data_IF_981977146899
#
_entry.id   IF_981977146899
#
_cell.length_a   1.000
_cell.length_b   1.000
_cell.length_c   1.000
_cell.angle_alpha   90.00
_cell.angle_beta   90.00
_cell.angle_gamma   90.00
#
_symmetry.space_group_name_H-M   'P 1'
#
loop_
_entity.id
_entity.type
_entity.pdbx_description
1 polymer ?
#
# COMPACT_ATOMS: atom_id res chain seq x y z
N UNK A 1 -5.82 -28.79 -4.19
CA UNK A 1 -6.87 -29.70 -3.52
C UNK A 1 -7.99 -28.76 -3.91
N UNK A 2 -8.89 -29.64 -4.60
CA UNK A 2 -10.54 -29.09 -4.80
C UNK A 2 -11.10 -28.77 -3.29
N UNK A 3 -11.35 -27.66 -3.04
CA UNK A 3 -13.08 -27.43 -2.14
C UNK A 3 -14.00 -27.08 -2.54
N UNK A 4 -14.61 -28.18 -2.87
CA UNK A 4 -16.16 -28.42 -2.98
C UNK A 4 -17.00 -27.79 -1.70
N UNK A 5 -17.64 -26.85 -2.01
CA UNK A 5 -18.50 -26.22 -1.02
C UNK A 5 -20.18 -26.82 -1.39
N UNK A 6 -20.53 -27.67 -0.58
CA UNK A 6 -21.90 -27.56 -0.54
C UNK A 6 -22.94 -26.96 0.13
N UNK A 7 -23.72 -26.54 -0.72
CA UNK A 7 -24.66 -25.29 -0.60
C UNK A 7 -26.12 -25.92 -0.06
N UNK A 8 -26.37 -26.22 1.16
CA UNK A 8 -27.68 -26.82 1.39
C UNK A 8 -28.80 -25.85 1.80
N UNK A 9 -29.95 -25.74 0.48
CA UNK A 9 -30.60 -24.99 0.81
C UNK A 9 -31.51 -25.07 1.65
N UNK A 10 -32.35 -24.23 2.79
CA UNK A 10 -33.03 -24.08 3.76
C UNK A 10 -34.08 -22.96 3.25
N UNK A 11 -35.25 -23.31 2.85
CA UNK A 11 -36.03 -22.68 2.44
C UNK A 11 -37.09 -22.12 3.70
N UNK A 12 -36.66 -20.69 4.50
CA UNK A 12 -37.74 -20.54 5.10
C UNK A 12 -38.44 -18.81 4.84
N UNK A 13 -39.60 -18.89 4.89
CA UNK A 13 -40.45 -17.76 4.77
C UNK A 13 -40.22 -17.30 6.00
N UNK A 14 -38.96 -15.94 5.51
CA UNK A 14 -38.72 -14.75 6.50
C UNK A 14 -40.00 -13.86 6.36
N UNK A 15 -41.29 -13.68 7.30
CA UNK A 15 -41.58 -11.94 7.83
C UNK A 15 -41.03 -11.05 7.93
N UNK A 16 -41.25 -10.02 7.30
CA UNK A 16 -40.74 -9.19 7.01
C UNK A 16 -40.80 -7.81 8.09
N UNK A 17 -39.62 -8.36 8.74
CA UNK A 17 -39.32 -7.28 9.79
C UNK A 17 -38.79 -5.94 9.46
N UNK A 18 -39.24 -4.82 9.99
CA UNK A 18 -39.05 -3.86 10.28
C UNK A 18 -37.59 -3.44 9.50
N UNK A 19 -37.23 -2.29 8.99
CA UNK A 19 -35.92 -1.76 8.56
C UNK A 19 -35.49 -1.16 9.89
N UNK A 20 -34.29 -2.00 10.33
CA UNK A 20 -33.74 -1.50 11.49
C UNK A 20 -33.16 -0.13 11.09
N UNK A 21 -33.50 0.71 11.34
CA UNK A 21 -32.76 2.33 10.96
C UNK A 21 -30.65 1.89 11.00
N UNK A 22 -30.19 2.23 10.07
CA UNK A 22 -28.86 1.88 9.95
C UNK A 22 -28.25 2.30 10.60
N UNK A 23 -27.91 2.03 12.07
CA UNK A 23 -26.64 3.46 12.80
C UNK A 23 -25.80 4.36 12.29
N UNK A 24 -26.64 5.48 12.27
CA UNK A 24 -26.03 7.02 12.24
C UNK A 24 -25.00 7.07 12.79
N UNK A 25 -23.85 6.83 12.33
CA UNK A 25 -22.54 6.82 13.05
C UNK A 25 -22.36 8.31 12.92
N UNK A 26 -22.01 8.83 14.15
CA UNK A 26 -21.79 9.63 15.05
C UNK A 26 -20.27 10.56 14.15
N UNK A 27 -20.37 11.94 13.20
CA UNK A 27 -19.51 12.19 12.12
C UNK A 27 -18.37 12.80 13.23
N UNK A 28 -18.71 12.62 14.48
CA UNK A 28 -17.48 13.31 15.65
C UNK A 28 -16.72 12.26 15.92
N UNK A 29 -16.52 10.76 15.48
CA UNK A 29 -16.26 8.95 16.10
C UNK A 29 -15.26 8.84 14.48
N UNK A 30 -15.14 9.47 13.77
CA UNK A 30 -14.30 9.23 13.01
C UNK A 30 -13.07 8.58 13.72
N UNK A 31 -12.49 7.42 13.19
CA UNK A 31 -11.32 7.25 13.56
C UNK A 31 -10.11 7.64 12.44
N UNK A 32 -9.18 8.02 13.01
CA UNK A 32 -7.77 8.12 12.08
C UNK A 32 -7.18 6.63 12.18
N UNK A 33 -6.82 6.99 10.44
CA UNK A 33 -6.03 5.78 9.73
C UNK A 33 -4.46 5.73 9.21
N UNK A 34 -3.69 4.82 10.32
CA UNK A 34 -2.50 5.18 9.82
C UNK A 34 -1.59 3.95 9.17
N UNK A 35 -1.56 3.78 7.94
CA UNK A 35 -1.30 2.43 7.24
C UNK A 35 0.35 2.86 7.45
N UNK A 36 1.06 1.70 7.36
CA UNK A 36 2.18 1.72 7.10
C UNK A 36 2.59 0.72 6.58
N UNK A 37 3.01 0.72 4.99
CA UNK A 37 3.71 -0.55 4.38
C UNK A 37 5.17 -0.53 4.37
N UNK A 38 5.79 -1.27 5.07
CA UNK A 38 7.55 -1.63 5.19
C UNK A 38 7.58 -2.32 3.33
N UNK A 39 8.90 -2.01 3.33
CA UNK A 39 9.69 -2.66 1.97
C UNK A 39 10.58 -3.24 2.14
N UNK A 40 10.54 -4.40 1.37
CA UNK A 40 11.27 -5.66 1.34
C UNK A 40 11.76 -6.43 2.64
N UNK A 41 10.46 -6.26 3.80
CA UNK A 41 10.69 -6.66 5.14
C UNK A 41 9.71 -8.21 5.10
N UNK A 42 10.31 -9.09 5.31
CA UNK A 42 9.89 -10.81 5.16
C UNK A 42 9.38 -11.12 6.27
N UNK A 43 8.10 -11.85 6.28
CA UNK A 43 6.98 -12.56 7.24
C UNK A 43 8.13 -13.26 8.75
N UNK A 44 8.95 -13.35 8.27
CA UNK A 44 9.83 -14.03 9.74
C UNK A 44 11.14 -12.90 10.26
N UNK A 45 10.98 -11.71 9.70
CA UNK A 45 12.04 -10.53 9.78
C UNK A 45 11.59 -10.06 11.33
N UNK A 46 10.30 -10.41 11.64
CA UNK A 46 9.78 -9.73 13.22
C UNK A 46 9.57 -11.02 14.46
N UNK A 47 10.09 -10.12 15.60
CA UNK A 47 10.18 -11.58 16.42
C UNK A 47 8.41 -11.76 16.92
N UNK A 48 7.64 -11.41 16.65
CA UNK A 48 6.21 -11.15 17.18
C UNK A 48 5.54 -13.00 15.94
N UNK A 49 6.00 -12.89 14.94
CA UNK A 49 6.30 -13.70 13.68
C UNK A 49 7.32 -14.91 14.09
N UNK A 50 8.71 -14.90 15.18
CA UNK A 50 9.28 -16.20 14.96
C UNK A 50 10.72 -16.00 14.75
N UNK A 51 10.85 -14.84 14.87
CA UNK A 51 12.78 -14.24 14.64
C UNK A 51 12.96 -13.78 15.86
N UNK A 52 14.63 -14.70 15.86
CA UNK A 52 15.24 -14.93 16.85
C UNK A 52 16.13 -13.87 16.82
N UNK A 53 16.64 -13.62 15.54
CA UNK A 53 17.78 -12.57 14.66
C UNK A 53 17.08 -10.75 15.50
N UNK A 54 16.05 -10.89 15.05
CA UNK A 54 15.74 -8.98 14.32
C UNK A 54 15.03 -8.66 16.29
N UNK A 55 15.03 -7.57 16.83
CA UNK A 55 14.55 -7.32 17.90
C UNK A 55 13.23 -5.83 17.77
N UNK A 56 12.55 -6.38 17.69
CA UNK A 56 11.41 -5.70 17.12
C UNK A 56 10.05 -5.08 18.15
N UNK A 57 10.65 -4.82 19.29
CA UNK A 57 9.55 -4.75 20.61
C UNK A 57 8.83 -3.65 20.30
N UNK A 58 8.98 -2.90 19.47
CA UNK A 58 7.75 -1.90 18.93
C UNK A 58 6.53 -2.05 18.61
N UNK A 59 6.69 -3.11 17.49
CA UNK A 59 6.17 -3.76 16.73
C UNK A 59 4.81 -4.81 17.19
N UNK A 60 5.98 -5.82 18.13
CA UNK A 60 5.33 -6.67 18.93
C UNK A 60 4.49 -6.18 19.89
N UNK A 61 4.81 -5.15 20.69
CA UNK A 61 3.65 -4.80 21.66
C UNK A 61 2.69 -4.26 20.56
N UNK A 62 1.93 -3.55 19.49
CA UNK A 62 1.14 -3.42 18.52
C UNK A 62 0.63 -4.53 17.78
N UNK A 63 1.49 -5.96 18.07
CA UNK A 63 0.99 -6.96 17.51
C UNK A 63 0.35 -7.71 18.61
N UNK A 64 0.30 -7.12 20.02
CA UNK A 64 -0.07 -7.85 21.27
C UNK A 64 -1.15 -7.32 21.36
N UNK A 65 -1.87 -5.69 21.26
CA UNK A 65 -2.48 -5.31 21.42
C UNK A 65 -4.19 -5.01 20.42
N UNK A 66 -3.29 -5.40 19.08
CA UNK A 66 -3.91 -5.52 18.03
C UNK A 66 -4.02 -7.06 17.19
N UNK A 67 -4.59 -6.75 16.34
CA UNK A 67 -4.67 -8.57 15.42
C UNK A 67 -3.50 -9.09 14.97
N UNK A 68 -3.01 -9.86 14.75
CA UNK A 68 -2.24 -10.61 13.72
C UNK A 68 -2.97 -11.49 12.83
N UNK A 69 -2.15 -10.86 11.59
CA UNK A 69 -2.65 -11.83 10.56
C UNK A 69 -1.25 -12.66 10.67
N UNK A 70 -1.85 -14.22 9.99
CA UNK A 70 -1.00 -15.55 10.28
C UNK A 70 -0.77 -16.21 8.23
N UNK A 71 -1.69 -15.61 7.94
CA UNK A 71 -2.11 -15.68 6.33
C UNK A 71 -2.52 -14.38 5.76
N UNK A 72 -1.72 -13.39 5.66
CA UNK A 72 -1.65 -12.21 4.95
C UNK A 72 -0.46 -12.08 3.68
N UNK A 73 -1.10 -12.46 2.53
CA UNK A 73 0.11 -11.93 1.53
C UNK A 73 -0.07 -10.58 0.51
N UNK A 74 1.02 -10.08 0.05
CA UNK A 74 1.37 -9.66 -0.66
C UNK A 74 0.82 -9.68 -2.14
N UNK A 75 0.44 -8.71 -2.74
CA UNK A 75 -0.34 -9.02 -4.49
C UNK A 75 0.54 -9.50 -5.49
N UNK A 76 1.76 -8.87 -4.82
CA UNK A 76 2.88 -9.29 -5.92
C UNK A 76 4.83 -9.61 -5.09
N UNK A 77 5.71 -9.87 -5.69
CA UNK A 77 6.70 -10.40 -5.03
C UNK A 77 7.70 -8.98 -5.03
N UNK A 78 7.34 -7.94 -5.39
CA UNK A 78 8.03 -6.69 -6.10
C UNK A 78 7.13 -5.48 -5.72
N UNK A 79 8.01 -4.34 -5.66
CA UNK A 79 7.36 -3.00 -5.14
C UNK A 79 6.38 -2.47 -5.85
N UNK A 80 6.03 -2.11 -6.92
CA UNK A 80 5.16 -1.01 -7.68
C UNK A 80 3.93 -1.76 -7.69
N UNK A 81 3.71 -3.06 -8.05
CA UNK A 81 2.69 -4.18 -8.21
C UNK A 81 2.00 -3.88 -7.05
N UNK A 82 2.66 -4.18 -6.00
CA UNK A 82 2.42 -4.32 -4.61
C UNK A 82 2.08 -3.19 -3.73
N UNK A 83 2.32 -1.63 -4.42
CA UNK A 83 1.33 -0.90 -3.88
C UNK A 83 0.53 -0.07 -4.77
N UNK A 84 0.71 -0.31 -5.56
CA UNK A 84 -0.75 0.05 -6.91
C UNK A 84 -2.00 -1.27 -6.31
N UNK A 85 -1.44 -1.90 -5.69
CA UNK A 85 -2.98 -3.23 -5.41
C UNK A 85 -3.31 -2.53 -4.30
N UNK A 86 -2.03 -2.31 -3.14
CA UNK A 86 -3.08 -1.92 -2.00
C UNK A 86 -3.39 -0.30 -1.83
N UNK A 87 -2.95 0.23 -3.04
CA UNK A 87 -4.26 1.70 -3.12
C UNK A 87 -5.03 1.80 -3.90
N UNK A 88 -5.56 1.21 -4.58
CA UNK A 88 -6.47 0.46 -5.44
C UNK A 88 -7.39 -0.59 -5.42
N UNK A 89 -7.05 -1.64 -4.48
CA UNK A 89 -7.55 -3.11 -4.31
C UNK A 89 -7.76 -3.72 -5.46
N UNK A 90 -7.19 -3.77 -6.40
CA UNK A 90 -7.14 -4.70 -7.69
C UNK A 90 -5.33 -5.31 -7.81
N UNK A 91 -5.89 -6.33 -8.49
CA UNK A 91 -4.66 -6.85 -8.74
C UNK A 91 -3.41 -6.36 -10.04
N UNK A 92 -2.61 -7.03 -9.71
CA UNK A 92 -1.43 -6.18 -10.61
C UNK A 92 -1.81 -6.79 -11.93
N UNK A 93 -2.43 -7.78 -12.37
CA UNK A 93 -2.94 -8.49 -13.52
C UNK A 93 -3.98 -7.19 -14.33
N UNK A 94 -4.93 -6.76 -13.12
CA UNK A 94 -5.71 -5.82 -13.90
C UNK A 94 -5.58 -4.55 -14.07
N UNK A 95 -4.14 -4.00 -13.22
CA UNK A 95 -3.70 -2.65 -13.25
C UNK A 95 -2.67 -3.06 -14.71
N UNK A 96 -2.32 -3.85 -15.33
CA UNK A 96 -1.52 -4.03 -16.10
C UNK A 96 -0.01 -3.49 -15.59
N UNK A 97 -0.22 -3.45 -14.38
CA UNK A 97 1.45 -3.08 -13.48
C UNK A 97 1.91 -4.36 -12.81
N UNK A 98 3.03 -5.27 -13.75
CA UNK A 98 3.05 -6.16 -12.91
C UNK A 98 4.55 -6.55 -12.60
N UNK A 99 5.44 -5.47 -13.01
CA UNK A 99 7.01 -5.49 -12.50
C UNK A 99 7.36 -4.03 -11.71
N UNK A 100 7.94 -3.93 -11.41
CA UNK A 100 9.08 -2.66 -10.69
C UNK A 100 8.85 -1.69 -11.33
N UNK A 101 8.76 -0.28 -11.63
CA UNK A 101 8.81 0.93 -12.70
C UNK A 101 10.29 0.56 -12.64
N UNK A 102 10.53 1.13 -14.26
CA UNK A 102 11.93 1.38 -14.59
C UNK A 102 12.56 -0.08 -14.65
N UNK A 103 11.90 -1.45 -14.45
CA UNK A 103 12.32 -3.01 -15.11
C UNK A 103 13.72 -3.00 -15.04
N UNK A 104 14.48 -3.78 -14.89
CA UNK A 104 15.45 -4.87 -15.34
C UNK A 104 15.86 -4.59 -16.96
N UNK A 105 16.32 -3.42 -17.28
CA UNK A 105 16.78 -3.65 -19.10
C UNK A 105 17.58 -4.83 -18.95
N UNK A 106 17.21 -5.93 -19.70
CA UNK A 106 17.69 -6.90 -20.49
C UNK A 106 17.97 -7.29 -21.97
N UNK A 107 19.03 -6.82 -22.40
CA UNK A 107 19.02 -6.07 -23.75
C UNK A 107 19.19 -7.53 -24.71
N UNK A 108 19.33 -8.67 -24.01
CA UNK A 108 19.93 -10.15 -24.36
C UNK A 108 18.50 -10.73 -24.12
N UNK A 109 17.45 -10.28 -23.64
CA UNK A 109 16.43 -11.01 -23.60
C UNK A 109 15.90 -11.19 -24.58
N UNK A 110 14.78 -12.36 -24.86
CA UNK A 110 14.44 -13.31 -25.90
C UNK A 110 13.13 -12.55 -25.66
N UNK A 111 12.74 -12.03 -24.80
CA UNK A 111 11.48 -11.44 -24.47
C UNK A 111 11.14 -10.51 -23.93
N UNK A 112 10.26 -9.61 -24.13
CA UNK A 112 10.15 -8.07 -23.83
C UNK A 112 8.59 -8.17 -23.28
N UNK A 113 8.62 -7.10 -22.40
CA UNK A 113 7.15 -6.80 -21.93
C UNK A 113 5.95 -6.75 -23.15
N UNK A 114 4.78 -7.19 -22.84
CA UNK A 114 3.68 -6.92 -23.52
C UNK A 114 3.83 -5.32 -23.44
N UNK A 115 3.37 -4.51 -24.56
CA UNK A 115 2.76 -3.12 -24.54
C UNK A 115 1.78 -2.56 -24.03
N UNK A 116 1.27 -3.84 -23.44
CA UNK A 116 -0.14 -2.79 -22.51
C UNK A 116 0.49 -3.10 -21.03
N UNK A 117 1.77 -3.63 -21.01
CA UNK A 117 2.55 -3.26 -19.69
C UNK A 117 2.38 -1.78 -19.53
N UNK A 118 2.16 -1.50 -18.12
CA UNK A 118 1.53 0.17 -17.53
C UNK A 118 3.50 -0.02 -16.59
N UNK A 119 4.01 1.29 -16.65
CA UNK A 119 4.99 1.61 -16.19
C UNK A 119 4.74 2.95 -15.23
N UNK A 120 3.54 3.12 -14.87
CA UNK A 120 3.02 4.17 -13.22
C UNK A 120 1.40 3.96 -13.18
N UNK A 121 1.08 4.54 -11.98
CA UNK A 121 -0.38 4.61 -11.64
C UNK A 121 -1.41 4.99 -12.54
N UNK A 122 -1.96 4.84 -13.34
CA UNK A 122 -3.23 5.66 -14.47
C UNK A 122 -4.02 6.23 -13.42
N UNK A 123 -4.32 7.48 -14.06
CA UNK A 123 -5.07 8.07 -13.17
C UNK A 123 -6.84 7.90 -13.16
N UNK A 124 -7.05 7.03 -14.06
CA UNK A 124 -8.36 6.13 -14.51
C UNK A 124 -8.45 5.72 -13.49
N UNK A 125 -7.45 4.96 -12.52
CA UNK A 125 -7.30 4.10 -10.97
C UNK A 125 -7.84 4.96 -10.31
N UNK A 126 -9.23 4.63 -9.35
CA UNK A 126 -9.64 5.11 -7.85
C UNK A 126 -8.54 4.83 -7.06
N UNK A 127 -7.99 5.55 -6.43
CA UNK A 127 -7.28 5.15 -5.01
C UNK A 127 -7.99 5.44 -3.53
N UNK A 128 -7.45 4.24 -2.58
CA UNK A 128 -7.84 4.49 -1.46
C UNK A 128 -7.79 6.11 -0.39
N UNK A 129 -6.97 6.85 -1.11
CA UNK A 129 -7.14 8.40 -0.60
C UNK A 129 -8.30 9.24 -1.66
N UNK A 130 -8.72 8.82 -2.92
CA UNK A 130 -9.79 9.01 -3.18
C UNK A 130 -10.85 8.99 -2.94
N UNK A 131 -11.42 7.35 -2.54
CA UNK A 131 -12.24 7.12 -1.74
C UNK A 131 -12.27 8.05 -0.24
N UNK A 132 -11.33 7.75 0.35
CA UNK A 132 -11.58 8.38 1.55
C UNK A 132 -11.56 9.76 1.77
N UNK A 133 -11.43 10.67 0.26
CA UNK A 133 -11.56 12.21 0.74
C UNK A 133 -13.14 12.19 0.53
N UNK A 134 -13.38 11.29 -0.86
CA UNK A 134 -15.54 11.54 -0.50
C UNK A 134 -16.13 11.05 0.78
N UNK A 135 -15.32 10.74 1.89
CA UNK A 135 -16.30 10.53 2.91
C UNK A 135 -15.10 11.67 4.22
N UNK A 136 -14.59 12.81 3.78
CA UNK A 136 -14.34 14.13 4.06
C UNK A 136 -12.88 13.37 4.95
N UNK A 137 -11.96 12.96 5.01
CA UNK A 137 -10.84 12.64 5.24
C UNK A 137 -9.83 13.44 4.20
N UNK A 138 -8.93 13.87 5.54
CA UNK A 138 -7.61 14.58 4.67
C UNK A 138 -6.85 13.36 4.48
N UNK A 139 -5.80 13.35 3.07
CA UNK A 139 -4.93 12.39 3.18
C UNK A 139 -3.81 12.75 3.13
N UNK A 140 -2.94 12.01 3.56
CA UNK A 140 -1.17 12.20 4.00
C UNK A 140 -0.42 10.94 3.27
N UNK A 141 0.67 10.83 2.33
CA UNK A 141 1.33 10.18 1.83
C UNK A 141 3.62 10.28 2.35
N UNK A 142 3.70 9.79 2.74
CA UNK A 142 5.08 9.87 3.10
C UNK A 142 5.77 8.72 2.57
N UNK A 143 7.25 8.73 1.89
CA UNK A 143 8.43 8.00 1.72
C UNK A 143 7.84 7.34 0.33
N UNK A 144 8.41 6.72 0.46
CA UNK A 144 8.59 5.70 -0.86
C UNK A 144 7.44 5.76 -1.81
N UNK A 145 7.42 6.28 -2.96
CA UNK A 145 5.73 6.29 -3.88
C UNK A 145 6.22 5.33 -5.18
N UNK A 146 7.16 5.06 -5.90
CA UNK A 146 7.50 4.06 -6.71
C UNK A 146 6.21 3.62 -7.64
N UNK A 147 5.08 4.63 -8.24
CA UNK A 147 3.59 4.47 -9.30
C UNK A 147 4.03 5.39 -10.06
N UNK A 148 5.41 6.12 -10.74
CA UNK A 148 5.57 7.37 -11.52
C UNK A 148 6.47 8.65 -11.04
N UNK A 149 6.53 9.06 -12.16
CA UNK A 149 7.03 10.06 -11.72
C UNK A 149 6.08 11.42 -11.82
N UNK A 150 6.36 12.28 -11.55
CA UNK A 150 5.87 13.69 -10.71
C UNK A 150 4.57 14.02 -11.31
N UNK A 151 4.41 13.37 -12.64
CA UNK A 151 2.37 13.44 -13.01
C UNK A 151 1.75 12.54 -12.30
N UNK A 152 2.49 11.36 -11.75
CA UNK A 152 1.74 10.61 -11.00
C UNK A 152 2.06 10.24 -9.72
N UNK A 153 2.78 11.54 -9.22
CA UNK A 153 3.02 11.96 -7.72
C UNK A 153 1.43 11.58 -6.67
N UNK A 154 1.72 11.65 -5.66
CA UNK A 154 0.34 11.30 -4.52
C UNK A 154 -0.39 11.72 -4.76
N UNK A 155 -0.23 13.51 -4.60
CA UNK A 155 -0.90 14.98 -5.25
C UNK A 155 -1.78 14.65 -6.09
N UNK A 156 -1.08 13.71 -7.22
CA UNK A 156 -2.20 13.72 -8.42
C UNK A 156 -2.89 12.28 -8.39
N UNK A 157 -2.67 11.41 -7.33
CA UNK A 157 -3.32 10.83 -6.94
C UNK A 157 -4.31 10.35 -5.74
N UNK A 158 -4.96 11.72 -5.85
CA UNK A 158 -6.02 11.99 -4.41
C UNK A 158 -5.24 12.70 -3.39
N UNK A 159 -4.15 12.25 -2.38
CA UNK A 159 -3.60 12.32 -1.69
C UNK A 159 -3.62 14.28 -1.77
N UNK A 160 -4.17 14.54 -0.31
CA UNK A 160 -3.67 16.26 -0.35
C UNK A 160 -2.72 16.46 0.11
N UNK A 161 -1.91 15.86 1.05
CA UNK A 161 -0.56 16.42 1.07
C UNK A 161 0.73 15.21 0.84
N UNK A 162 1.95 15.45 0.34
CA UNK A 162 3.15 14.70 0.13
C UNK A 162 4.37 14.77 0.96
N UNK A 163 4.84 14.06 1.68
CA UNK A 163 6.35 14.41 2.30
C UNK A 163 7.53 13.56 1.72
N UNK A 164 8.26 13.84 1.38
CA UNK A 164 9.98 12.55 1.09
C UNK A 164 9.66 12.28 0.50
N UNK A 165 8.97 12.06 -0.88
CA UNK A 165 8.19 11.28 -1.77
C UNK A 165 9.56 11.01 -2.89
N UNK A 166 9.81 10.00 -3.15
CA UNK A 166 10.62 9.48 -4.54
C UNK A 166 9.92 8.66 -5.33
N UNK A 167 10.17 9.07 -6.63
CA UNK A 167 9.48 7.88 -7.93
C UNK A 167 10.16 6.72 -8.34
N UNK A 168 11.64 6.51 -7.82
CA UNK A 168 13.07 5.80 -7.46
C UNK A 168 12.31 4.56 -6.48
N UNK A 169 12.43 3.61 -6.75
CA UNK A 169 13.00 2.12 -5.69
C UNK A 169 13.23 2.43 -4.26
N UNK A 170 14.33 3.35 -4.13
CA UNK A 170 14.66 3.88 -3.30
C UNK A 170 15.55 5.33 -2.92
N UNK A 171 16.02 5.61 -1.84
CA UNK A 171 15.84 7.19 -2.04
C UNK A 171 17.47 8.08 -2.78
N UNK A 172 18.45 6.50 -2.86
CA UNK A 172 19.54 7.20 -3.63
C UNK A 172 20.73 7.35 -2.53
N UNK A 173 20.28 7.53 -1.57
CA UNK A 173 21.06 7.88 -0.36
C UNK A 173 20.21 8.13 1.40
N UNK A 174 20.64 7.77 2.27
CA UNK A 174 19.78 7.65 3.59
C UNK A 174 20.41 9.12 4.06
N UNK A 175 21.52 9.22 4.34
CA UNK A 175 22.27 10.46 4.31
C UNK A 175 22.48 11.66 3.49
N UNK A 176 21.79 13.17 4.33
CA UNK A 176 22.03 14.69 3.24
C UNK A 176 23.11 14.81 2.64
N UNK A 177 22.74 15.19 1.67
CA UNK A 177 21.74 15.97 0.72
C UNK A 177 21.01 14.16 0.61
N UNK A 178 19.86 14.57 -0.04
CA UNK A 178 18.84 13.73 -0.44
C UNK A 178 18.90 14.07 -2.03
N UNK A 179 19.15 13.93 -2.80
CA UNK A 179 19.20 14.25 -4.34
C UNK A 179 17.49 14.19 -5.15
N UNK A 180 17.13 12.77 -4.85
CA UNK A 180 16.13 12.20 -5.61
C UNK A 180 14.91 12.46 -4.75
N UNK A 181 14.40 12.65 -3.38
CA UNK A 181 13.68 12.61 -2.56
C UNK A 181 13.38 14.10 -2.16
N UNK A 182 11.92 14.23 -2.59
CA UNK A 182 11.01 15.55 -2.68
C UNK A 182 10.18 16.26 -1.59
N UNK A 183 10.31 17.43 -1.73
CA UNK A 183 9.30 17.98 -0.76
C UNK A 183 9.80 17.91 1.06
N UNK A 184 11.11 17.54 1.47
CA UNK A 184 12.19 17.34 2.45
C UNK A 184 13.43 18.54 2.29
N UNK A 185 13.30 19.25 3.51
CA UNK A 185 14.36 19.85 3.28
C UNK A 185 15.50 19.15 5.05
N UNK A 186 16.87 19.50 4.97
CA UNK A 186 17.87 18.51 5.86
C UNK A 186 19.12 19.62 5.65
N UNK A 187 20.40 19.12 6.70
CA UNK A 187 21.30 19.52 6.32
C UNK A 187 22.39 18.54 6.47
N UNK A 188 23.37 19.03 6.49
CA UNK A 188 24.89 17.67 6.62
C UNK A 188 24.71 17.69 8.40
N UNK A 189 24.74 16.12 7.91
CA UNK A 189 24.32 15.10 8.89
C UNK A 189 23.20 14.81 9.43
N UNK A 190 22.16 14.97 8.67
CA UNK A 190 20.55 14.23 8.56
C UNK A 190 20.62 13.15 8.22
N UNK A 191 20.23 12.13 8.91
CA UNK A 191 19.80 11.00 8.48
C UNK A 191 17.80 10.71 8.35
N UNK A 192 18.08 10.28 7.06
CA UNK A 192 16.22 10.59 6.50
C UNK A 192 15.47 10.09 6.91
N UNK A 193 15.90 9.14 8.05
CA UNK A 193 14.93 8.35 8.39
C UNK A 193 14.35 9.06 10.16
N UNK A 194 15.26 9.81 10.40
CA UNK A 194 15.35 11.18 11.30
C UNK A 194 14.38 12.19 11.51
N UNK A 195 13.61 12.60 10.38
CA UNK A 195 12.48 13.34 9.52
C UNK A 195 11.25 13.16 9.46
#
# INVERSE_FOLDING_TARGET
GIVTALVLGISHVAQAQSAAAKPQLDQTSRLNILFILTDDLGWRDLSCYGSSFYETPNIDRLASQGMRFTDAYAAATVCSPTRAAVLTGKTPARLHLTDFLNGLEFPHAALSPPDWTRWYLPHEEVTLAEMLKQVGYETFYFGKWHLGGEEHFPVTQGFDHSLAVTQAGWPGTYFYPWPIVRNLTGKKGDYLTDR
#
